data_IF_201673594769
#
_entry.id   IF_201673594769
#
_cell.length_a   1.000
_cell.length_b   1.000
_cell.length_c   1.000
_cell.angle_alpha   90.00
_cell.angle_beta   90.00
_cell.angle_gamma   90.00
#
_symmetry.space_group_name_H-M   'P 1'
#
loop_
_entity.id
_entity.type
_entity.pdbx_description
1 polymer ?
#
# COMPACT_ATOMS: atom_id res chain seq x y z
N UNK A 1 -46.37 20.49 4.21
CA UNK A 1 -45.59 19.67 2.98
C UNK A 1 -43.95 20.73 2.80
N UNK A 2 -43.23 20.57 3.03
CA UNK A 2 -42.14 21.82 2.02
C UNK A 2 -42.20 20.94 0.57
N UNK A 3 -42.49 21.99 -0.24
CA UNK A 3 -42.42 22.04 -1.72
C UNK A 3 -40.82 21.21 -2.00
N UNK A 4 -41.10 20.35 -2.63
CA UNK A 4 -39.21 20.19 -3.44
C UNK A 4 -38.74 20.84 -3.96
N UNK A 5 -37.78 21.40 -3.82
CA UNK A 5 -36.90 22.52 -4.19
C UNK A 5 -36.52 21.68 -6.08
N UNK A 6 -36.94 22.09 -6.95
CA UNK A 6 -36.04 22.27 -7.90
C UNK A 6 -34.82 21.78 -8.07
N UNK A 7 -33.93 20.68 -8.49
CA UNK A 7 -32.43 20.81 -8.63
C UNK A 7 -31.68 22.18 -9.30
N UNK A 8 -31.11 22.67 -9.34
CA UNK A 8 -30.73 24.12 -10.00
C UNK A 8 -29.89 23.43 -11.20
N UNK A 9 -29.72 24.28 -12.31
CA UNK A 9 -28.58 23.28 -13.42
C UNK A 9 -27.47 24.15 -12.93
N UNK A 10 -26.45 22.87 -12.93
CA UNK A 10 -25.13 23.31 -12.62
C UNK A 10 -24.23 24.70 -13.81
N UNK A 11 -24.29 25.44 -13.40
CA UNK A 11 -23.65 26.00 -14.03
C UNK A 11 -22.25 25.84 -15.11
N UNK A 12 -21.81 26.28 -16.46
CA UNK A 12 -20.34 26.18 -16.78
C UNK A 12 -19.14 27.07 -16.39
N UNK A 13 -19.81 27.54 -15.18
CA UNK A 13 -19.05 28.71 -14.29
C UNK A 13 -18.64 27.71 -13.12
N UNK A 14 -19.60 26.82 -12.74
CA UNK A 14 -19.79 26.46 -11.42
C UNK A 14 -19.25 25.09 -11.68
N UNK A 15 -19.29 24.61 -13.09
CA UNK A 15 -18.63 23.46 -13.38
C UNK A 15 -16.97 23.85 -13.62
N UNK A 16 -16.37 24.77 -14.29
CA UNK A 16 -15.19 25.37 -14.16
C UNK A 16 -14.41 25.72 -13.02
N UNK A 17 -15.13 26.32 -12.01
CA UNK A 17 -14.81 26.30 -10.73
C UNK A 17 -14.65 25.20 -9.84
N UNK A 18 -15.32 24.02 -9.95
CA UNK A 18 -15.55 22.59 -9.39
C UNK A 18 -14.01 21.45 -10.13
N UNK A 19 -14.02 22.00 -11.38
CA UNK A 19 -12.84 21.44 -12.12
C UNK A 19 -11.50 21.81 -11.59
N UNK A 20 -11.11 23.29 -11.47
CA UNK A 20 -10.20 23.90 -10.58
C UNK A 20 -10.00 23.72 -9.02
N UNK A 21 -11.11 23.60 -8.79
CA UNK A 21 -10.97 22.94 -7.43
C UNK A 21 -10.42 21.67 -6.76
N UNK A 22 -11.25 20.52 -7.98
CA UNK A 22 -10.35 19.39 -8.24
C UNK A 22 -8.70 19.02 -8.60
N UNK A 23 -8.25 19.93 -9.64
CA UNK A 23 -7.17 20.58 -9.93
C UNK A 23 -6.52 20.60 -8.76
N UNK A 24 -6.75 22.26 -7.84
CA UNK A 24 -6.03 22.47 -6.58
C UNK A 24 -6.21 21.14 -5.47
N UNK A 25 -7.16 20.88 -5.16
CA UNK A 25 -7.07 19.68 -4.19
C UNK A 25 -6.12 18.67 -4.66
N UNK A 26 -5.96 18.16 -6.20
CA UNK A 26 -4.87 17.09 -6.70
C UNK A 26 -3.79 18.00 -6.41
N UNK A 27 -3.03 19.22 -6.37
CA UNK A 27 -2.19 19.77 -6.07
C UNK A 27 -1.72 19.43 -4.11
N UNK A 28 -2.91 19.49 -3.91
CA UNK A 28 -2.64 19.42 -2.53
C UNK A 28 -2.64 18.05 -1.44
N UNK A 29 -3.26 17.27 -2.64
CA UNK A 29 -2.76 15.85 -2.51
C UNK A 29 -1.15 14.88 -2.69
N UNK A 30 -0.67 16.07 -3.65
CA UNK A 30 0.56 15.77 -4.34
C UNK A 30 1.78 16.57 -3.46
N UNK A 31 1.47 17.53 -2.58
CA UNK A 31 2.32 18.64 -1.64
C UNK A 31 2.11 18.21 0.00
N UNK A 32 1.44 16.97 -0.01
CA UNK A 32 0.84 16.35 1.76
C UNK A 32 2.84 15.27 1.64
N UNK A 33 3.73 15.85 1.17
CA UNK A 33 5.40 15.22 1.33
C UNK A 33 5.35 15.86 2.96
N UNK A 34 4.90 15.04 3.69
CA UNK A 34 6.10 15.17 4.85
C UNK A 34 7.20 14.83 4.98
N UNK A 35 7.61 16.13 4.35
CA UNK A 35 9.45 16.44 4.46
C UNK A 35 10.31 15.72 5.67
N UNK A 36 10.91 14.42 5.85
CA UNK A 36 11.34 13.74 6.46
C UNK A 36 11.85 12.55 5.58
N UNK A 37 11.10 12.17 4.66
CA UNK A 37 12.36 10.82 3.43
C UNK A 37 12.05 11.50 2.54
N UNK A 38 13.53 10.25 2.00
CA UNK A 38 13.83 10.79 0.65
C UNK A 38 13.08 10.56 -0.85
N UNK A 39 11.78 10.27 -0.64
CA UNK A 39 11.19 10.36 -2.01
C UNK A 39 9.71 10.87 -2.07
N UNK A 40 8.89 11.06 -2.98
CA UNK A 40 7.50 11.55 -3.25
C UNK A 40 6.77 10.42 -2.82
N UNK A 41 6.28 10.70 -1.80
CA UNK A 41 5.13 9.57 -1.48
C UNK A 41 3.77 10.38 -1.48
N UNK A 42 2.62 9.36 -2.55
CA UNK A 42 1.05 10.08 -2.86
C UNK A 42 0.40 9.34 -1.96
N UNK A 43 -0.35 9.99 -0.93
CA UNK A 43 -1.61 10.04 -0.01
C UNK A 43 -3.11 9.67 -0.93
N UNK A 44 -3.47 8.33 -0.88
CA UNK A 44 -4.58 7.87 -1.33
C UNK A 44 -5.31 8.23 -0.13
N UNK A 45 -6.78 8.15 -0.43
CA UNK A 45 -7.95 8.51 -0.12
C UNK A 45 -7.95 9.74 1.30
N UNK A 46 -6.45 11.01 1.26
CA UNK A 46 -6.58 11.82 2.28
C UNK A 46 -7.60 12.69 2.10
N UNK A 47 -8.27 13.07 3.28
CA UNK A 47 -9.53 13.91 3.35
C UNK A 47 -8.74 15.33 3.95
N UNK A 48 -8.62 16.44 3.33
CA UNK A 48 -8.30 17.87 3.60
C UNK A 48 -8.81 18.61 4.45
N UNK A 49 -10.42 18.61 5.11
CA UNK A 49 -11.49 19.46 5.67
C UNK A 49 -11.78 18.57 6.37
N UNK A 50 -11.95 17.64 7.43
CA UNK A 50 -12.56 17.37 8.45
C UNK A 50 -11.49 17.51 10.19
N UNK A 51 -11.29 18.67 10.20
CA UNK A 51 -10.78 19.02 11.90
C UNK A 51 -12.32 19.04 12.80
N UNK A 52 -13.22 18.86 12.19
CA UNK A 52 -14.15 18.84 13.19
C UNK A 52 -14.69 17.24 14.29
N UNK A 53 -13.46 16.15 13.99
CA UNK A 53 -13.63 15.35 14.99
C UNK A 53 -12.70 14.59 15.89
N UNK A 54 -12.85 14.04 16.60
CA UNK A 54 -11.55 13.48 17.92
C UNK A 54 -10.84 13.17 17.71
N UNK A 55 -10.84 12.67 16.44
CA UNK A 55 -9.06 11.90 15.87
C UNK A 55 -8.63 12.51 14.46
N UNK A 56 -7.49 11.97 14.33
CA UNK A 56 -6.83 12.38 12.63
C UNK A 56 -7.64 11.47 11.98
N UNK A 57 -8.23 11.79 11.17
CA UNK A 57 -9.17 11.21 10.03
C UNK A 57 -8.02 10.23 8.68
N UNK A 58 -6.59 11.04 8.65
CA UNK A 58 -6.03 10.48 7.95
C UNK A 58 -4.89 9.64 8.23
N UNK A 59 -4.93 9.10 9.57
CA UNK A 59 -4.40 8.05 10.36
C UNK A 59 -4.39 6.49 9.28
N UNK A 60 -5.08 6.39 8.29
CA UNK A 60 -5.16 5.22 7.61
C UNK A 60 -5.19 5.57 5.97
N UNK A 61 -4.92 6.77 6.15
CA UNK A 61 -4.71 6.86 4.86
C UNK A 61 -3.59 6.16 4.13
N UNK A 62 -3.76 5.47 2.34
CA UNK A 62 -3.08 5.04 1.82
C UNK A 62 -1.65 5.55 1.33
N UNK A 63 -0.46 5.17 1.96
CA UNK A 63 0.81 5.94 1.26
C UNK A 63 1.69 4.75 0.07
N UNK A 64 1.43 5.64 -0.84
CA UNK A 64 2.74 4.51 -1.85
C UNK A 64 3.15 5.70 -2.34
N UNK A 65 4.62 4.94 -2.76
CA UNK A 65 5.84 5.35 -3.74
C UNK A 65 5.31 6.39 -4.71
N UNK A 66 5.69 7.40 -5.20
CA UNK A 66 5.42 7.93 -6.54
C UNK A 66 6.34 7.77 -7.52
N UNK A 67 6.09 7.37 -8.41
CA UNK A 67 6.94 7.44 -9.83
C UNK A 67 6.79 8.39 -10.42
N UNK A 68 7.68 8.47 -11.07
CA UNK A 68 8.55 9.70 -12.25
C UNK A 68 7.31 10.03 -12.94
N UNK A 69 7.14 11.30 -13.48
CA UNK A 69 6.11 11.69 -14.66
C UNK A 69 6.92 10.75 -16.19
N UNK A 70 8.13 10.86 -16.11
CA UNK A 70 8.93 10.52 -17.40
C UNK A 70 8.89 8.82 -17.02
N UNK A 71 9.12 8.00 -15.18
CA UNK A 71 8.91 6.96 -15.90
C UNK A 71 7.25 6.08 -15.91
N UNK A 72 6.43 6.60 -15.52
CA UNK A 72 5.11 7.09 -16.00
C UNK A 72 4.58 6.82 -17.50
N UNK A 73 5.66 7.93 -18.28
CA UNK A 73 5.18 8.15 -20.12
C UNK A 73 6.46 6.96 -20.37
N UNK A 74 7.54 6.57 -19.93
CA UNK A 74 7.85 5.33 -20.28
C UNK A 74 7.29 3.45 -20.20
N UNK A 75 6.45 3.93 -19.16
CA UNK A 75 6.12 2.66 -18.56
C UNK A 75 4.57 2.64 -19.88
N UNK A 76 3.80 3.76 -20.14
CA UNK A 76 2.49 3.88 -21.05
C UNK A 76 3.06 3.67 -22.40
N UNK A 77 4.15 4.16 -22.69
CA UNK A 77 4.90 3.41 -24.24
C UNK A 77 5.15 2.37 -24.02
N UNK A 78 5.65 1.41 -23.22
CA UNK A 78 6.02 0.11 -23.40
C UNK A 78 4.62 -0.90 -23.01
N UNK A 79 3.38 -0.19 -22.24
CA UNK A 79 2.00 -1.36 -22.75
C UNK A 79 1.51 -0.75 -23.59
N UNK A 80 1.94 0.09 -24.72
CA UNK A 80 1.38 0.03 -25.91
C UNK A 80 1.74 -0.51 -26.82
N UNK A 81 3.19 -1.20 -27.06
CA UNK A 81 3.69 -1.95 -27.87
C UNK A 81 2.86 -3.36 -27.82
N UNK A 82 2.46 -4.03 -29.39
CA UNK A 82 2.29 -4.95 -29.63
C UNK A 82 2.48 -6.46 -28.66
N UNK A 83 1.78 -7.05 -28.14
CA UNK A 83 2.04 -8.68 -27.30
C UNK A 83 2.65 -9.98 -28.63
N UNK A 84 3.99 -9.59 -28.17
CA UNK A 84 4.20 -10.75 -29.02
C UNK A 84 3.94 -12.06 -28.71
N UNK A 85 3.03 -13.20 -29.42
CA UNK A 85 3.20 -14.39 -29.19
C UNK A 85 4.24 -15.20 -29.01
N UNK A 86 4.07 -15.78 -27.59
CA UNK A 86 5.18 -16.61 -26.91
C UNK A 86 4.53 -18.16 -27.06
N UNK A 87 5.94 -19.39 -27.35
CA UNK A 87 5.37 -20.83 -27.29
C UNK A 87 4.83 -20.66 -25.33
N UNK A 88 3.88 -21.77 -25.44
CA UNK A 88 3.46 -22.49 -24.03
C UNK A 88 4.74 -22.14 -22.64
N UNK A 89 5.72 -22.90 -23.33
CA UNK A 89 7.12 -22.89 -22.32
C UNK A 89 7.21 -21.49 -21.93
N UNK A 90 7.21 -20.83 -23.00
CA UNK A 90 7.42 -19.65 -22.40
C UNK A 90 6.57 -18.49 -21.61
N UNK A 91 5.22 -19.49 -21.61
CA UNK A 91 4.71 -18.71 -20.06
C UNK A 91 4.21 -19.52 -19.37
N UNK A 92 4.80 -20.48 -18.85
CA UNK A 92 5.63 -20.59 -17.95
C UNK A 92 6.40 -20.03 -16.86
N UNK A 93 5.64 -19.94 -16.07
CA UNK A 93 6.58 -18.45 -14.99
C UNK A 93 6.52 -19.63 -13.52
N UNK A 94 7.82 -19.24 -13.16
CA UNK A 94 8.74 -19.56 -11.64
C UNK A 94 7.80 -18.90 -10.68
N UNK A 95 7.12 -19.26 -9.89
CA UNK A 95 6.59 -18.74 -8.45
C UNK A 95 7.73 -17.82 -8.09
N UNK A 96 9.31 -18.22 -8.11
CA UNK A 96 9.92 -17.76 -6.95
C UNK A 96 10.68 -16.47 -7.80
N UNK A 97 10.70 -16.29 -9.02
CA UNK A 97 11.08 -15.18 -10.08
C UNK A 97 10.56 -13.76 -9.13
N UNK A 98 9.11 -14.14 -8.80
CA UNK A 98 8.81 -13.11 -8.02
C UNK A 98 8.46 -12.75 -6.63
N UNK A 99 9.52 -13.33 -5.78
CA UNK A 99 10.08 -13.43 -4.64
C UNK A 99 11.51 -13.71 -4.21
N UNK A 100 12.02 -12.61 -4.52
CA UNK A 100 13.92 -12.31 -4.21
C UNK A 100 13.68 -12.96 -2.18
N UNK A 101 14.86 -13.53 -2.33
CA UNK A 101 14.80 -14.04 -0.56
C UNK A 101 15.05 -13.07 0.30
N UNK A 102 15.86 -12.06 -0.16
CA UNK A 102 16.19 -10.65 0.23
C UNK A 102 15.40 -9.92 0.45
N UNK A 103 13.82 -10.05 0.06
CA UNK A 103 12.85 -9.28 0.39
C UNK A 103 11.85 -10.56 0.93
N UNK A 104 11.59 -9.69 2.34
CA UNK A 104 10.34 -9.83 2.99
C UNK A 104 9.55 -8.63 3.53
N UNK A 105 7.97 -9.02 3.81
CA UNK A 105 7.28 -7.97 4.43
C UNK A 105 7.93 -7.41 6.16
N UNK A 106 7.83 -5.79 6.45
CA UNK A 106 8.15 -5.98 7.79
C UNK A 106 7.44 -6.90 8.99
N UNK A 107 8.27 -7.35 9.56
CA UNK A 107 7.67 -7.66 10.76
C UNK A 107 7.57 -7.01 12.36
N UNK A 108 6.60 -7.40 12.82
CA UNK A 108 6.84 -6.38 14.35
C UNK A 108 8.12 -6.42 15.18
N UNK A 109 8.76 -5.34 15.47
CA UNK A 109 10.00 -5.56 16.44
C UNK A 109 9.38 -6.08 17.93
N UNK A 110 9.92 -7.00 18.60
CA UNK A 110 9.54 -7.49 20.20
C UNK A 110 9.24 -6.42 20.79
N UNK A 111 8.71 -6.32 21.42
CA UNK A 111 7.57 -5.52 22.47
C UNK A 111 6.90 -6.29 23.55
N UNK A 112 6.77 -5.63 24.89
CA UNK A 112 6.59 -6.02 26.28
C UNK A 112 5.50 -4.77 26.99
N UNK A 113 5.15 -5.62 27.69
CA UNK A 113 3.83 -4.95 28.71
C UNK A 113 4.37 -3.56 29.37
N UNK A 114 5.60 -3.33 29.74
CA UNK A 114 6.66 -2.90 30.09
C UNK A 114 6.64 -1.39 29.61
N UNK A 115 6.97 -1.57 28.44
CA UNK A 115 7.26 -0.38 27.29
C UNK A 115 5.96 0.68 27.59
N UNK A 116 6.47 1.73 27.76
CA UNK A 116 4.99 2.81 27.62
C UNK A 116 4.80 3.27 25.92
N UNK A 117 3.49 3.78 25.54
CA UNK A 117 3.27 3.66 24.43
C UNK A 117 3.74 4.53 23.64
N UNK A 118 4.52 5.69 24.22
CA UNK A 118 5.36 6.45 23.41
C UNK A 118 6.77 5.96 22.75
N UNK A 119 7.38 5.04 23.40
CA UNK A 119 8.63 4.12 23.16
C UNK A 119 8.00 3.21 22.38
N UNK A 120 7.08 2.36 22.32
CA UNK A 120 6.72 1.13 21.40
C UNK A 120 6.47 2.00 20.36
N UNK A 121 5.45 3.21 20.42
CA UNK A 121 5.48 3.87 18.73
C UNK A 121 6.87 4.61 18.55
N UNK A 122 7.92 5.11 19.19
CA UNK A 122 9.61 5.68 18.48
C UNK A 122 10.13 4.14 18.14
N UNK A 123 10.21 3.30 18.98
CA UNK A 123 10.48 2.00 18.35
C UNK A 123 9.77 1.33 16.75
N UNK A 124 8.50 1.26 16.90
CA UNK A 124 8.29 0.91 15.50
C UNK A 124 7.98 1.87 14.45
N UNK A 125 8.28 3.09 14.69
CA UNK A 125 8.36 4.26 13.47
C UNK A 125 10.14 4.17 13.43
N UNK A 126 10.88 4.19 14.23
CA UNK A 126 12.60 3.39 13.63
C UNK A 126 12.51 2.07 12.83
N UNK A 127 12.00 0.96 13.28
CA UNK A 127 12.29 0.02 13.12
C UNK A 127 12.05 0.41 11.28
N UNK A 128 10.68 0.72 10.79
CA UNK A 128 9.56 0.55 9.81
C UNK A 128 10.66 1.78 8.83
N UNK A 129 11.14 2.71 9.45
CA UNK A 129 11.91 3.28 8.26
C UNK A 129 13.59 2.65 8.36
N UNK A 130 13.95 2.16 8.98
CA UNK A 130 15.28 1.42 8.38
C UNK A 130 14.90 0.28 7.28
N UNK A 131 14.00 -0.39 8.05
CA UNK A 131 13.52 -1.47 6.64
C UNK A 131 13.02 -1.10 5.80
N UNK A 132 12.56 0.37 5.43
CA UNK A 132 12.60 1.03 4.17
C UNK A 132 13.28 1.31 3.71
N UNK A 133 14.63 1.75 4.36
CA UNK A 133 15.86 2.52 3.80
C UNK A 133 16.81 1.05 3.40
N UNK A 134 16.80 -0.06 4.24
CA UNK A 134 17.45 -1.32 3.71
C UNK A 134 16.36 -1.79 2.16
N UNK A 135 15.48 -1.70 2.29
CA UNK A 135 14.61 -2.16 0.78
C UNK A 135 14.93 -1.25 -0.38
N UNK A 136 14.90 0.48 0.20
CA UNK A 136 15.77 1.25 -0.99
C UNK A 136 17.19 0.43 -1.59
N UNK A 137 17.92 0.41 -0.41
CA UNK A 137 19.21 -0.28 -0.78
C UNK A 137 19.39 -1.27 -2.09
N UNK A 138 18.20 -1.86 -2.31
CA UNK A 138 18.14 -3.43 -2.21
C UNK A 138 18.29 -2.68 -4.63
N UNK A 139 18.66 -3.57 -5.03
CA UNK A 139 18.33 -3.01 -6.48
C UNK A 139 17.04 -3.34 -7.04
N UNK A 140 16.48 -4.52 -6.35
CA UNK A 140 14.96 -4.73 -6.74
C UNK A 140 13.82 -3.38 -6.43
N UNK A 141 14.66 -2.04 -5.77
CA UNK A 141 13.54 -1.10 -5.46
C UNK A 141 12.70 -0.60 -6.73
N UNK A 142 13.50 -0.30 -7.64
CA UNK A 142 12.82 -0.08 -9.02
C UNK A 142 11.22 -1.19 -9.64
N UNK A 143 11.65 -2.16 -9.62
CA UNK A 143 11.24 -3.36 -10.29
C UNK A 143 9.96 -4.32 -9.23
N UNK A 144 10.12 -3.87 -7.90
CA UNK A 144 9.10 -4.14 -6.81
C UNK A 144 7.95 -3.40 -7.43
N UNK A 145 6.45 -4.21 -7.02
CA UNK A 145 5.03 -3.97 -7.01
C UNK A 145 5.04 -2.42 -5.87
N UNK A 146 3.76 -2.01 -5.92
CA UNK A 146 3.40 -1.13 -4.62
C UNK A 146 3.18 -1.83 -3.64
N UNK A 147 3.86 -0.98 -2.51
CA UNK A 147 3.67 -1.27 -1.40
C UNK A 147 2.95 -0.19 -0.73
N UNK A 148 2.54 -0.95 0.74
CA UNK A 148 1.88 0.42 1.60
C UNK A 148 3.08 0.83 2.50
N UNK A 149 3.03 2.34 1.98
CA UNK A 149 3.78 2.92 3.06
C UNK A 149 3.78 3.82 4.73
N UNK A 150 2.72 3.50 4.99
CA UNK A 150 1.82 4.12 5.93
C UNK A 150 1.73 2.88 7.11
N UNK A 151 2.98 2.57 8.23
CA UNK A 151 2.89 2.15 9.53
C UNK A 151 1.58 1.30 10.07
N UNK A 152 1.15 2.70 9.92
CA UNK A 152 -0.52 2.04 10.26
C UNK A 152 -1.29 0.87 9.73
N UNK A 153 -1.22 0.95 8.93
CA UNK A 153 -1.50 -0.33 8.17
C UNK A 153 -0.89 -1.30 8.72
N UNK A 154 0.50 -1.02 8.54
CA UNK A 154 1.61 -2.77 8.54
C UNK A 154 1.08 -3.07 10.39
N UNK A 155 0.92 -2.12 11.27
CA UNK A 155 0.26 -2.42 12.58
C UNK A 155 -0.85 -3.21 12.58
N UNK A 156 -1.85 -2.90 11.95
CA UNK A 156 -3.27 -3.75 11.35
C UNK A 156 -2.96 -5.19 11.57
N UNK A 157 -1.97 -5.24 10.37
CA UNK A 157 -1.61 -6.48 10.03
C UNK A 157 -0.57 -8.00 11.20
N UNK A 158 0.13 -6.42 11.79
CA UNK A 158 0.83 -6.99 12.79
C UNK A 158 -0.49 -7.32 14.16
N UNK A 159 -1.11 -7.10 14.43
CA UNK A 159 -1.94 -7.00 15.73
C UNK A 159 -3.21 -8.10 15.01
N UNK A 160 -3.66 -8.70 14.11
CA UNK A 160 -3.89 -9.51 13.80
C UNK A 160 -3.21 -10.61 13.24
N UNK A 161 -2.11 -10.63 12.97
CA UNK A 161 -1.16 -11.58 13.42
C UNK A 161 -0.60 -12.21 14.56
N UNK A 162 -0.62 -11.53 15.45
CA UNK A 162 0.02 -11.78 16.72
C UNK A 162 -1.87 -12.44 17.35
N UNK A 163 -3.00 -11.98 17.11
CA UNK A 163 -4.18 -12.61 18.22
C UNK A 163 -4.67 -13.91 16.97
N UNK A 164 -4.77 -13.86 16.23
CA UNK A 164 -5.31 -15.12 15.42
C UNK A 164 -4.04 -16.19 15.77
N UNK A 165 -5.18 -17.54 16.06
CA UNK A 165 -4.83 -18.83 15.92
C UNK A 165 -4.70 -19.40 14.45
N UNK A 166 -5.38 -19.04 13.95
CA UNK A 166 -5.71 -19.65 12.42
C UNK A 166 -5.87 -18.36 11.33
N UNK A 167 -4.87 -18.05 10.42
CA UNK A 167 -4.57 -17.51 9.69
C UNK A 167 -5.15 -17.94 8.13
N UNK A 168 -6.51 -17.24 7.68
CA UNK A 168 -6.51 -17.34 6.24
C UNK A 168 -6.16 -16.55 5.05
N UNK A 169 -5.59 -17.16 4.24
CA UNK A 169 -5.13 -16.19 3.26
C UNK A 169 -6.68 -16.87 1.89
N UNK A 170 -6.80 -15.57 1.17
CA UNK A 170 -7.51 -15.41 0.14
C UNK A 170 -7.00 -15.26 -0.96
N UNK A 171 -6.73 -16.08 -2.02
CA UNK A 171 -5.73 -16.27 -3.37
C UNK A 171 -6.87 -15.94 -4.08
N UNK A 172 -6.78 -15.28 -5.68
CA UNK A 172 -7.52 -15.39 -6.75
C UNK A 172 -6.59 -16.83 -7.32
N UNK A 173 -7.45 -17.50 -8.11
CA UNK A 173 -6.71 -18.61 -8.25
C UNK A 173 -6.11 -18.34 -9.88
N UNK A 174 -6.29 -17.26 -10.76
CA UNK A 174 -5.49 -16.85 -11.82
C UNK A 174 -4.06 -16.77 -11.21
N UNK A 175 -3.80 -15.87 -10.06
CA UNK A 175 -2.54 -15.23 -9.58
C UNK A 175 -2.36 -16.29 -8.29
N UNK A 176 -2.81 -17.37 -8.48
CA UNK A 176 -2.27 -18.02 -6.88
C UNK A 176 -0.56 -17.99 -6.75
N UNK A 177 0.41 -18.51 -7.82
CA UNK A 177 1.68 -18.14 -7.71
C UNK A 177 2.02 -16.96 -6.70
N UNK A 178 1.80 -15.97 -7.39
CA UNK A 178 1.81 -14.11 -6.95
C UNK A 178 1.04 -13.78 -5.98
N UNK A 179 0.25 -14.23 -5.91
CA UNK A 179 -0.67 -14.18 -4.14
C UNK A 179 -0.17 -14.64 -3.42
N UNK A 180 0.57 -16.03 -3.06
CA UNK A 180 1.00 -16.53 -1.86
C UNK A 180 2.44 -15.71 -1.70
N UNK A 181 2.88 -15.26 -1.26
CA UNK A 181 4.28 -14.71 -0.67
C UNK A 181 4.73 -15.77 0.28
N UNK A 182 5.85 -16.40 0.03
CA UNK A 182 6.35 -17.36 0.83
C UNK A 182 7.25 -17.03 2.02
N UNK A 183 7.69 -15.58 2.36
CA UNK A 183 7.91 -15.05 3.31
C UNK A 183 6.57 -14.82 4.44
N UNK A 184 5.52 -14.71 3.89
CA UNK A 184 4.40 -14.63 5.16
C UNK A 184 4.26 -16.44 5.61
N UNK A 185 4.01 -17.38 5.02
CA UNK A 185 3.97 -18.50 4.96
C UNK A 185 5.26 -18.55 6.17
N UNK A 186 6.53 -18.54 6.12
CA UNK A 186 7.75 -18.97 6.88
C UNK A 186 7.20 -18.32 8.32
N UNK A 187 6.87 -16.89 7.91
CA UNK A 187 6.79 -16.45 9.35
C UNK A 187 5.91 -16.78 10.15
N UNK A 188 4.11 -17.23 9.38
CA UNK A 188 3.21 -17.72 10.68
C UNK A 188 3.13 -19.46 10.93
N UNK A 189 4.35 -20.04 10.10
CA UNK A 189 4.24 -21.32 10.16
C UNK A 189 5.21 -22.12 10.71
N UNK A 190 5.79 -21.30 10.29
CA UNK A 190 7.90 -21.88 11.02
C UNK A 190 8.13 -20.70 12.48
N UNK A 191 7.96 -19.35 12.35
CA UNK A 191 8.98 -18.66 13.35
C UNK A 191 7.41 -18.69 14.69
N UNK A 192 6.23 -18.14 14.12
CA UNK A 192 5.22 -18.09 14.73
C UNK A 192 4.08 -19.32 15.41
N UNK A 193 4.56 -20.35 14.78
CA UNK A 193 3.99 -21.78 14.85
C UNK A 193 2.37 -21.95 14.97
N UNK A 194 1.94 -21.10 13.84
CA UNK A 194 0.36 -21.24 13.56
C UNK A 194 -0.25 -21.43 12.37
N UNK A 195 -1.53 -21.70 12.60
CA UNK A 195 -2.10 -22.29 11.66
C UNK A 195 -1.72 -21.36 10.28
N UNK A 196 -1.84 -21.63 9.11
CA UNK A 196 -2.73 -20.79 7.55
C UNK A 196 -3.62 -21.93 7.06
N UNK A 197 -4.65 -21.20 6.49
CA UNK A 197 -5.13 -22.13 5.63
C UNK A 197 -5.29 -21.27 4.27
N UNK A 198 -5.29 -21.87 2.91
CA UNK A 198 -4.66 -21.29 1.58
C UNK A 198 -6.47 -21.59 1.18
N UNK A 199 -7.38 -20.60 0.62
CA UNK A 199 -8.06 -20.52 0.13
C UNK A 199 -8.25 -19.58 -1.40
N UNK A 200 -8.69 -20.51 -2.66
CA UNK A 200 -8.35 -20.24 -3.41
C UNK A 200 -9.86 -19.68 -4.21
N UNK A 201 -9.87 -18.52 -4.91
CA UNK A 201 -11.11 -17.95 -4.73
C UNK A 201 -10.96 -17.71 -6.17
N UNK A 202 -12.47 -17.58 -6.95
CA UNK A 202 -12.43 -16.95 -8.44
C UNK A 202 -12.66 -15.41 -8.84
#
# INVERSE_FOLDING_TARGET
>A
MPQARRKTPFSGKAKKQQLQAKKQNKTLIMNTSSGTNTYDVVSVNYQPNRSRGRGDANRYALKFYRETDEELSMKKEEALKSLNPVPEKEMEIDPTDFFPKEISFPKRPPWDFSMTPAQLDAQEQRYFREYIQALQSTPHWKEMSYFELNLETWRQLWRVLEMCDILLLIVDVRYAGMMFPPSLYEYIVKEEKKNMILVLNK
#
